data_IF_133584585808
#
_entry.id   IF_133584585808
#
_cell.length_a   1.000
_cell.length_b   1.000
_cell.length_c   1.000
_cell.angle_alpha   90.00
_cell.angle_beta   90.00
_cell.angle_gamma   90.00
#
_symmetry.space_group_name_H-M   'P 1'
#
loop_
_entity.id
_entity.type
_entity.pdbx_description
1 polymer ?
2 branched ?
3 branched ?
4 non-polymer ?
5 non-polymer ?
6 water ?
#
# COMPACT_ATOMS: atom_id res chain seq x y z
N UNK A 26 11.06 16.80 11.61
CA UNK A 26 9.94 15.82 11.51
C UNK A 26 10.43 14.41 11.27
N UNK A 27 9.49 13.49 11.00
CA UNK A 27 9.83 12.08 10.90
C UNK A 27 10.87 11.77 9.82
N UNK A 28 10.69 12.36 8.63
CA UNK A 28 11.58 12.09 7.51
C UNK A 28 13.04 12.43 7.85
N UNK A 29 13.22 13.47 8.67
CA UNK A 29 14.56 13.84 9.10
C UNK A 29 15.11 12.94 10.19
N UNK A 30 14.27 12.63 11.18
CA UNK A 30 14.67 11.74 12.27
C UNK A 30 15.16 10.43 11.69
N UNK A 31 14.46 9.96 10.65
CA UNK A 31 14.74 8.67 10.02
C UNK A 31 15.62 8.72 8.78
N UNK A 32 16.24 9.87 8.54
CA UNK A 32 16.99 10.07 7.30
C UNK A 32 18.02 8.96 7.01
N UNK A 33 18.75 8.54 8.05
CA UNK A 33 19.82 7.55 7.86
C UNK A 33 19.30 6.13 7.76
N UNK A 34 17.99 5.97 7.92
CA UNK A 34 17.38 4.66 7.93
C UNK A 34 16.62 4.37 6.64
N UNK A 35 15.58 5.14 6.38
CA UNK A 35 14.73 4.84 5.21
C UNK A 35 13.80 6.02 4.97
N UNK A 36 13.21 6.09 3.78
CA UNK A 36 12.20 7.10 3.49
C UNK A 36 10.98 6.95 4.36
N UNK A 37 10.31 8.07 4.64
CA UNK A 37 9.08 8.06 5.44
C UNK A 37 8.01 8.63 4.54
N UNK A 38 6.99 7.84 4.22
CA UNK A 38 6.03 8.24 3.18
C UNK A 38 4.59 8.34 3.66
N UNK A 39 3.73 8.93 2.83
CA UNK A 39 2.30 8.94 3.12
C UNK A 39 1.50 8.78 1.82
N UNK A 40 0.43 8.00 1.88
CA UNK A 40 -0.56 7.96 0.77
C UNK A 40 -1.41 9.23 0.78
N UNK A 41 -1.52 9.88 -0.36
CA UNK A 41 -2.29 11.13 -0.44
C UNK A 41 -3.52 10.95 -1.30
N UNK A 42 -4.68 11.32 -0.78
CA UNK A 42 -5.89 11.28 -1.59
C UNK A 42 -5.91 12.50 -2.53
N UNK A 43 -6.89 12.54 -3.42
CA UNK A 43 -6.94 13.60 -4.44
C UNK A 43 -7.12 15.01 -3.86
N UNK A 44 -7.90 15.12 -2.78
CA UNK A 44 -8.12 16.43 -2.14
C UNK A 44 -6.82 17.01 -1.60
N UNK A 45 -6.05 16.17 -0.88
CA UNK A 45 -4.76 16.59 -0.36
C UNK A 45 -3.77 16.93 -1.46
N UNK A 46 -3.65 16.02 -2.44
CA UNK A 46 -2.68 16.23 -3.50
C UNK A 46 -2.98 17.44 -4.38
N UNK A 47 -4.19 17.99 -4.29
CA UNK A 47 -4.52 19.21 -5.05
C UNK A 47 -3.66 20.41 -4.64
N UNK A 48 -3.14 20.38 -3.41
CA UNK A 48 -2.29 21.46 -2.88
C UNK A 48 -3.06 22.63 -2.32
N UNK A 49 -4.39 22.51 -2.23
CA UNK A 49 -5.24 23.62 -1.80
C UNK A 49 -5.19 23.85 -0.29
N UNK A 50 -4.77 22.82 0.46
CA UNK A 50 -4.79 22.83 1.92
C UNK A 50 -3.41 23.21 2.46
N UNK A 51 -3.23 24.48 2.83
CA UNK A 51 -1.87 24.93 3.17
C UNK A 51 -1.36 24.28 4.48
N UNK A 52 -2.26 23.98 5.41
CA UNK A 52 -1.88 23.32 6.63
C UNK A 52 -1.26 21.95 6.32
N UNK A 53 -1.95 21.19 5.46
CA UNK A 53 -1.42 19.90 5.07
C UNK A 53 -0.15 20.00 4.24
N UNK A 54 -0.06 20.99 3.37
CA UNK A 54 1.17 21.17 2.58
C UNK A 54 2.37 21.35 3.52
N UNK A 55 2.16 22.11 4.58
CA UNK A 55 3.23 22.37 5.54
C UNK A 55 3.62 21.09 6.27
N UNK A 56 2.62 20.40 6.78
CA UNK A 56 2.81 19.13 7.49
C UNK A 56 3.53 18.12 6.59
N UNK A 57 3.05 17.94 5.37
CA UNK A 57 3.62 16.90 4.51
C UNK A 57 5.09 17.18 4.20
N UNK A 58 5.42 18.45 3.90
CA UNK A 58 6.79 18.82 3.56
C UNK A 58 7.71 18.63 4.75
N UNK A 59 7.18 18.86 5.95
CA UNK A 59 7.93 18.65 7.18
C UNK A 59 8.19 17.17 7.50
N UNK A 60 7.17 16.33 7.32
CA UNK A 60 7.15 14.98 7.87
C UNK A 60 7.55 13.88 6.92
N UNK A 61 7.24 14.05 5.62
CA UNK A 61 7.38 12.94 4.67
C UNK A 61 8.30 13.29 3.53
N UNK A 62 9.08 12.31 3.09
CA UNK A 62 9.88 12.52 1.89
C UNK A 62 9.52 11.57 0.75
N UNK A 63 8.41 10.84 0.92
CA UNK A 63 7.84 9.98 -0.13
C UNK A 63 6.32 10.08 -0.08
N UNK A 64 5.69 9.93 -1.25
CA UNK A 64 4.22 9.89 -1.31
C UNK A 64 3.77 8.88 -2.33
N UNK A 65 2.54 8.41 -2.13
CA UNK A 65 1.89 7.41 -3.00
C UNK A 65 0.48 7.92 -3.24
N UNK A 66 -0.05 7.81 -4.47
CA UNK A 66 -1.43 8.23 -4.70
C UNK A 66 -2.41 7.20 -4.14
N UNK A 67 -3.36 7.64 -3.30
CA UNK A 67 -4.22 6.66 -2.63
C UNK A 67 -5.15 5.92 -3.61
N UNK A 68 -5.63 6.62 -4.64
CA UNK A 68 -6.56 6.03 -5.61
C UNK A 68 -6.38 6.45 -7.07
N UNK A 69 -5.83 7.64 -7.32
CA UNK A 69 -6.04 8.25 -8.64
C UNK A 69 -5.30 7.57 -9.78
N UNK A 70 -4.32 6.72 -9.50
CA UNK A 70 -3.62 5.99 -10.60
C UNK A 70 -4.10 4.56 -10.76
N UNK A 71 -5.13 4.16 -10.03
CA UNK A 71 -5.73 2.85 -10.22
C UNK A 71 -6.50 2.82 -11.53
N UNK A 72 -6.41 1.70 -12.24
CA UNK A 72 -7.00 1.60 -13.59
C UNK A 72 -8.43 2.11 -13.67
N UNK A 73 -9.30 1.62 -12.76
CA UNK A 73 -10.73 1.93 -12.77
C UNK A 73 -11.09 3.35 -12.34
N UNK A 74 -10.10 4.05 -11.78
CA UNK A 74 -10.27 5.41 -11.29
C UNK A 74 -9.76 6.41 -12.34
N UNK A 75 -8.60 6.08 -12.91
CA UNK A 75 -8.00 6.88 -13.96
C UNK A 75 -8.77 6.80 -15.29
N UNK A 76 -9.39 5.65 -15.55
CA UNK A 76 -10.03 5.37 -16.84
C UNK A 76 -11.46 4.97 -16.58
N UNK A 77 -12.33 5.31 -17.54
CA UNK A 77 -13.71 4.89 -17.48
C UNK A 77 -13.90 3.52 -18.12
N UNK A 78 -15.14 3.03 -18.11
CA UNK A 78 -15.41 1.67 -18.56
C UNK A 78 -15.19 1.49 -20.06
N UNK A 79 -15.15 2.61 -20.77
CA UNK A 79 -14.81 2.57 -22.21
C UNK A 79 -13.32 2.73 -22.47
N UNK A 80 -12.51 2.78 -21.41
CA UNK A 80 -11.08 2.87 -21.57
C UNK A 80 -10.57 4.30 -21.72
N UNK A 81 -11.46 5.27 -21.60
CA UNK A 81 -11.10 6.69 -21.79
C UNK A 81 -10.39 7.23 -20.54
N UNK A 82 -9.38 8.07 -20.76
CA UNK A 82 -8.46 8.51 -19.70
C UNK A 82 -8.80 9.91 -19.24
N UNK A 83 -8.67 10.15 -17.94
CA UNK A 83 -8.79 11.52 -17.45
C UNK A 83 -7.67 11.75 -16.46
N UNK A 84 -6.71 12.59 -16.84
CA UNK A 84 -5.48 12.75 -16.09
C UNK A 84 -5.48 13.77 -14.95
N UNK A 85 -6.62 14.41 -14.69
CA UNK A 85 -6.62 15.58 -13.78
C UNK A 85 -5.96 15.30 -12.43
N UNK A 86 -6.42 14.25 -11.75
CA UNK A 86 -5.91 13.96 -10.42
C UNK A 86 -4.52 13.36 -10.44
N UNK A 87 -4.25 12.46 -11.39
CA UNK A 87 -2.93 11.83 -11.44
C UNK A 87 -1.87 12.90 -11.73
N UNK A 88 -2.17 13.81 -12.65
CA UNK A 88 -1.22 14.88 -12.92
C UNK A 88 -1.03 15.79 -11.71
N UNK A 89 -2.12 16.07 -11.00
CA UNK A 89 -2.02 16.90 -9.77
C UNK A 89 -1.11 16.24 -8.73
N UNK A 90 -1.22 14.92 -8.59
CA UNK A 90 -0.37 14.19 -7.66
C UNK A 90 1.11 14.35 -8.04
N UNK A 91 1.41 14.19 -9.33
CA UNK A 91 2.81 14.21 -9.77
C UNK A 91 3.34 15.63 -9.66
N UNK A 92 2.49 16.61 -9.93
CA UNK A 92 2.88 18.02 -9.75
C UNK A 92 3.18 18.35 -8.29
N UNK A 93 2.38 17.78 -7.39
CA UNK A 93 2.56 18.00 -5.94
C UNK A 93 3.92 17.40 -5.53
N UNK A 94 4.20 16.17 -5.95
CA UNK A 94 5.51 15.57 -5.59
C UNK A 94 6.69 16.32 -6.20
N UNK A 95 6.50 16.80 -7.42
CA UNK A 95 7.57 17.59 -8.05
C UNK A 95 7.77 18.90 -7.34
N UNK A 96 6.67 19.57 -6.97
CA UNK A 96 6.75 20.86 -6.31
C UNK A 96 7.55 20.75 -5.01
N UNK A 97 7.30 19.67 -4.29
CA UNK A 97 7.93 19.46 -2.97
C UNK A 97 9.16 18.55 -2.96
N UNK A 98 9.62 18.19 -4.14
CA UNK A 98 10.74 17.27 -4.33
C UNK A 98 10.63 16.02 -3.44
N UNK A 99 9.48 15.35 -3.58
CA UNK A 99 9.21 14.11 -2.86
C UNK A 99 9.41 12.91 -3.75
N UNK A 100 9.95 11.85 -3.20
CA UNK A 100 9.99 10.56 -3.86
C UNK A 100 8.56 10.09 -4.13
N UNK A 101 8.28 9.61 -5.33
CA UNK A 101 6.90 9.25 -5.68
C UNK A 101 6.78 7.81 -6.13
N UNK A 102 5.79 7.14 -5.56
CA UNK A 102 5.52 5.74 -5.88
C UNK A 102 4.22 5.63 -6.69
N UNK A 103 4.29 5.12 -7.90
CA UNK A 103 3.07 4.83 -8.68
C UNK A 103 2.32 3.64 -8.07
N UNK A 104 1.00 3.77 -7.98
CA UNK A 104 0.16 2.71 -7.39
C UNK A 104 -1.14 2.70 -8.19
N UNK A 105 -1.47 1.62 -8.92
CA UNK A 105 -0.68 0.40 -9.11
C UNK A 105 -1.03 -0.07 -10.53
N UNK A 106 -0.08 -0.66 -11.26
CA UNK A 106 -0.37 -0.90 -12.68
C UNK A 106 -1.37 -2.04 -12.90
N UNK A 107 -1.14 -3.16 -12.23
CA UNK A 107 -1.91 -4.40 -12.51
C UNK A 107 -2.43 -4.97 -11.17
N UNK A 108 -3.74 -4.93 -11.00
CA UNK A 108 -4.40 -5.33 -9.76
C UNK A 108 -5.82 -5.75 -10.13
N UNK A 109 -6.40 -6.66 -9.33
CA UNK A 109 -7.75 -7.15 -9.59
C UNK A 109 -8.88 -6.28 -9.02
N UNK A 110 -8.55 -5.27 -8.21
CA UNK A 110 -9.53 -4.41 -7.57
C UNK A 110 -9.57 -3.01 -8.20
N UNK A 111 -10.71 -2.32 -8.09
CA UNK A 111 -10.85 -0.97 -8.65
C UNK A 111 -10.44 -0.96 -10.14
N UNK A 112 -11.00 -1.91 -10.88
CA UNK A 112 -10.79 -2.00 -12.32
C UNK A 112 -12.07 -2.55 -12.94
N UNK A 113 -12.46 -1.96 -14.06
CA UNK A 113 -13.75 -2.30 -14.70
C UNK A 113 -13.78 -3.74 -15.19
N UNK A 114 -14.91 -4.41 -14.97
CA UNK A 114 -15.08 -5.77 -15.54
C UNK A 114 -14.95 -5.78 -17.07
N UNK A 115 -15.25 -4.63 -17.68
CA UNK A 115 -15.14 -4.45 -19.13
C UNK A 115 -13.73 -4.68 -19.64
N UNK A 116 -12.72 -4.58 -18.75
CA UNK A 116 -11.36 -4.87 -19.18
C UNK A 116 -11.23 -6.37 -19.56
N UNK A 117 -11.94 -7.23 -18.83
CA UNK A 117 -11.75 -8.67 -18.95
C UNK A 117 -12.87 -9.40 -19.69
N UNK A 118 -14.03 -8.76 -19.76
CA UNK A 118 -15.25 -9.49 -20.13
C UNK A 118 -15.99 -8.80 -21.27
N UNK A 119 -16.58 -9.62 -22.12
CA UNK A 119 -17.65 -9.14 -22.99
C UNK A 119 -18.86 -8.81 -22.15
N UNK A 120 -19.78 -8.05 -22.71
CA UNK A 120 -20.96 -7.62 -22.00
C UNK A 120 -21.83 -8.80 -21.57
N UNK A 121 -21.68 -9.94 -22.26
CA UNK A 121 -22.44 -11.16 -21.94
C UNK A 121 -21.82 -11.95 -20.76
N UNK A 122 -20.69 -11.45 -20.25
CA UNK A 122 -20.02 -12.11 -19.11
C UNK A 122 -18.83 -12.97 -19.52
N UNK A 123 -18.74 -13.34 -20.80
CA UNK A 123 -17.64 -14.22 -21.25
C UNK A 123 -16.30 -13.49 -21.21
N UNK A 124 -15.23 -14.23 -21.03
CA UNK A 124 -13.90 -13.62 -20.98
C UNK A 124 -13.36 -13.37 -22.37
N UNK A 125 -12.62 -12.26 -22.53
CA UNK A 125 -11.87 -12.07 -23.77
C UNK A 125 -10.64 -12.97 -23.79
N UNK A 126 -9.98 -13.06 -24.95
CA UNK A 126 -8.81 -13.93 -25.12
C UNK A 126 -7.60 -13.40 -24.36
N UNK A 127 -6.63 -14.28 -24.11
CA UNK A 127 -5.38 -13.85 -23.50
C UNK A 127 -4.70 -12.76 -24.36
N UNK A 128 -4.71 -12.96 -25.68
CA UNK A 128 -4.09 -11.98 -26.59
C UNK A 128 -4.76 -10.62 -26.51
N UNK A 129 -6.09 -10.60 -26.42
CA UNK A 129 -6.81 -9.32 -26.32
C UNK A 129 -6.50 -8.62 -25.01
N UNK A 130 -6.41 -9.39 -23.93
CA UNK A 130 -6.09 -8.80 -22.63
C UNK A 130 -4.64 -8.33 -22.57
N UNK A 131 -3.74 -9.10 -23.18
CA UNK A 131 -2.34 -8.68 -23.27
C UNK A 131 -2.23 -7.32 -23.95
N UNK A 132 -3.00 -7.12 -25.03
CA UNK A 132 -2.93 -5.85 -25.75
C UNK A 132 -3.37 -4.71 -24.85
N UNK A 133 -4.40 -4.95 -24.03
CA UNK A 133 -4.90 -3.91 -23.14
C UNK A 133 -3.85 -3.64 -22.07
N UNK A 134 -3.22 -4.68 -21.56
CA UNK A 134 -2.16 -4.46 -20.54
C UNK A 134 -1.03 -3.63 -21.13
N UNK A 135 -0.62 -3.98 -22.36
CA UNK A 135 0.45 -3.24 -23.04
C UNK A 135 0.10 -1.77 -23.18
N UNK A 136 -1.10 -1.48 -23.64
CA UNK A 136 -1.52 -0.09 -23.82
C UNK A 136 -1.53 0.62 -22.48
N UNK A 137 -2.06 -0.04 -21.46
CA UNK A 137 -2.19 0.65 -20.16
C UNK A 137 -0.84 0.98 -19.56
N UNK A 138 0.06 0.00 -19.53
CA UNK A 138 1.38 0.23 -18.93
C UNK A 138 2.20 1.22 -19.75
N UNK A 139 2.21 1.05 -21.07
CA UNK A 139 2.98 1.94 -21.92
C UNK A 139 2.51 3.39 -21.76
N UNK A 140 1.20 3.58 -21.67
CA UNK A 140 0.65 4.92 -21.49
C UNK A 140 0.92 5.51 -20.11
N UNK A 141 0.55 4.75 -19.07
CA UNK A 141 0.64 5.24 -17.70
C UNK A 141 2.08 5.34 -17.21
N UNK A 142 2.85 4.26 -17.32
CA UNK A 142 4.24 4.37 -16.87
C UNK A 142 5.01 5.29 -17.81
N UNK A 143 4.60 5.34 -19.07
CA UNK A 143 5.28 6.23 -20.02
C UNK A 143 5.11 7.69 -19.66
N UNK A 144 3.90 8.07 -19.29
CA UNK A 144 3.61 9.47 -19.02
C UNK A 144 4.50 10.02 -17.91
N UNK A 145 4.75 9.18 -16.90
CA UNK A 145 5.45 9.62 -15.72
C UNK A 145 6.86 9.06 -15.64
N UNK A 146 7.37 8.51 -16.75
CA UNK A 146 8.73 7.99 -16.84
C UNK A 146 9.70 9.02 -16.27
N UNK A 147 10.55 8.61 -15.34
CA UNK A 147 11.50 9.54 -14.74
C UNK A 147 10.97 10.44 -13.66
N UNK A 148 9.65 10.54 -13.54
CA UNK A 148 9.04 11.38 -12.53
C UNK A 148 8.71 10.56 -11.28
N UNK A 149 8.09 9.40 -11.50
CA UNK A 149 7.87 8.44 -10.42
C UNK A 149 9.11 7.58 -10.28
N UNK A 150 9.64 7.52 -9.05
CA UNK A 150 10.85 6.74 -8.78
C UNK A 150 10.59 5.23 -8.75
N UNK A 151 9.36 4.88 -8.40
CA UNK A 151 9.03 3.45 -8.18
C UNK A 151 7.61 3.20 -8.62
N UNK A 152 7.32 1.93 -8.92
CA UNK A 152 5.97 1.46 -9.24
C UNK A 152 5.63 0.22 -8.46
N UNK A 153 4.41 0.18 -7.90
CA UNK A 153 3.75 -1.10 -7.58
C UNK A 153 3.26 -1.64 -8.91
N UNK A 154 4.01 -2.57 -9.48
CA UNK A 154 3.67 -3.10 -10.79
C UNK A 154 2.51 -4.06 -10.68
N UNK A 155 2.59 -5.02 -9.74
CA UNK A 155 1.48 -5.92 -9.48
C UNK A 155 1.16 -5.88 -7.98
N UNK A 156 -0.13 -5.85 -7.66
CA UNK A 156 -0.64 -5.77 -6.26
C UNK A 156 -1.46 -7.05 -6.01
N UNK A 157 -1.21 -7.70 -4.88
CA UNK A 157 -2.16 -8.68 -4.31
C UNK A 157 -2.45 -9.90 -5.19
N UNK A 158 -1.41 -10.57 -5.65
CA UNK A 158 -1.58 -11.71 -6.59
C UNK A 158 -1.68 -13.09 -5.93
N UNK A 159 -1.44 -13.15 -4.62
CA UNK A 159 -1.51 -14.42 -3.89
C UNK A 159 -2.79 -14.41 -3.10
N UNK A 160 -3.61 -15.45 -3.25
CA UNK A 160 -4.87 -15.47 -2.57
C UNK A 160 -4.72 -15.80 -1.10
N UNK A 161 -5.77 -15.58 -0.34
CA UNK A 161 -5.67 -15.86 1.09
C UNK A 161 -5.65 -17.35 1.43
N UNK A 162 -6.02 -18.18 0.46
CA UNK A 162 -5.85 -19.64 0.54
C UNK A 162 -4.46 -20.16 0.14
N UNK A 163 -3.53 -19.23 -0.09
CA UNK A 163 -2.13 -19.49 -0.45
C UNK A 163 -1.90 -20.01 -1.85
N UNK A 164 -2.97 -20.08 -2.64
CA UNK A 164 -2.82 -20.37 -4.06
C UNK A 164 -2.80 -19.02 -4.77
N UNK A 165 -2.47 -19.01 -6.06
CA UNK A 165 -2.54 -17.75 -6.82
C UNK A 165 -3.96 -17.20 -6.74
N UNK A 166 -4.11 -15.89 -6.58
CA UNK A 166 -5.43 -15.30 -6.48
C UNK A 166 -6.18 -15.56 -7.77
N UNK A 167 -7.45 -15.99 -7.61
CA UNK A 167 -8.29 -16.41 -8.72
C UNK A 167 -8.96 -15.18 -9.37
N UNK A 168 -8.14 -14.21 -9.76
CA UNK A 168 -8.67 -12.99 -10.37
C UNK A 168 -8.91 -13.19 -11.87
N UNK A 169 -9.61 -12.25 -12.49
CA UNK A 169 -9.71 -12.34 -13.97
C UNK A 169 -8.34 -12.29 -14.66
N UNK A 170 -7.43 -11.45 -14.16
CA UNK A 170 -6.06 -11.45 -14.68
C UNK A 170 -5.45 -12.85 -14.75
N UNK A 171 -5.57 -13.59 -13.66
CA UNK A 171 -4.90 -14.88 -13.56
C UNK A 171 -5.65 -15.95 -14.33
N UNK A 172 -6.97 -15.90 -14.27
CA UNK A 172 -7.77 -16.90 -14.99
C UNK A 172 -7.54 -16.78 -16.49
N UNK A 173 -7.41 -15.57 -17.00
CA UNK A 173 -7.20 -15.39 -18.45
C UNK A 173 -5.74 -15.62 -18.86
N UNK A 174 -4.78 -15.12 -18.07
CA UNK A 174 -3.41 -15.09 -18.53
C UNK A 174 -2.45 -16.05 -17.87
N UNK A 175 -2.81 -16.59 -16.69
CA UNK A 175 -1.87 -17.39 -15.92
C UNK A 175 -0.81 -16.47 -15.33
N UNK A 176 0.29 -17.02 -14.85
CA UNK A 176 1.29 -16.16 -14.22
C UNK A 176 1.98 -15.20 -15.17
N UNK A 177 1.74 -15.38 -16.47
CA UNK A 177 2.24 -14.41 -17.45
C UNK A 177 1.71 -13.01 -17.15
N UNK A 178 0.56 -12.88 -16.47
CA UNK A 178 0.06 -11.52 -16.20
C UNK A 178 1.09 -10.79 -15.35
N UNK A 179 1.73 -11.51 -14.44
CA UNK A 179 2.75 -10.86 -13.58
C UNK A 179 4.03 -10.64 -14.35
N UNK A 180 4.55 -11.71 -14.96
CA UNK A 180 5.78 -11.65 -15.72
C UNK A 180 5.74 -10.53 -16.77
N UNK A 181 4.65 -10.46 -17.53
CA UNK A 181 4.53 -9.47 -18.60
C UNK A 181 4.39 -8.05 -18.05
N UNK A 182 3.66 -7.90 -16.94
CA UNK A 182 3.52 -6.57 -16.33
C UNK A 182 4.89 -5.97 -15.95
N UNK A 183 5.71 -6.77 -15.28
CA UNK A 183 7.04 -6.31 -14.86
C UNK A 183 7.94 -6.04 -16.07
N UNK A 184 7.91 -6.94 -17.05
CA UNK A 184 8.74 -6.77 -18.24
C UNK A 184 8.36 -5.48 -18.97
N UNK A 185 7.06 -5.26 -19.15
CA UNK A 185 6.55 -4.04 -19.78
C UNK A 185 6.94 -2.79 -19.01
N UNK A 186 6.73 -2.78 -17.68
CA UNK A 186 7.07 -1.59 -16.91
C UNK A 186 8.56 -1.29 -17.06
N UNK A 187 9.38 -2.35 -17.06
CA UNK A 187 10.83 -2.19 -17.13
C UNK A 187 11.25 -1.66 -18.50
N UNK A 188 10.54 -2.03 -19.56
CA UNK A 188 10.83 -1.48 -20.89
C UNK A 188 10.44 -0.02 -20.99
N UNK A 189 9.35 0.33 -20.31
CA UNK A 189 8.83 1.69 -20.44
C UNK A 189 9.65 2.69 -19.61
N UNK A 190 9.96 2.32 -18.36
CA UNK A 190 10.84 3.16 -17.55
C UNK A 190 11.92 2.28 -16.94
N UNK A 191 13.03 2.12 -17.64
CA UNK A 191 14.13 1.28 -17.14
C UNK A 191 14.74 1.73 -15.81
N UNK A 192 14.49 2.98 -15.42
CA UNK A 192 15.05 3.51 -14.17
C UNK A 192 14.11 3.35 -12.97
N UNK A 193 12.87 2.97 -13.22
CA UNK A 193 11.89 2.81 -12.12
C UNK A 193 12.24 1.60 -11.25
N UNK A 194 12.05 1.73 -9.94
CA UNK A 194 12.23 0.66 -9.00
C UNK A 194 10.88 -0.06 -8.98
N UNK A 195 10.88 -1.30 -9.45
CA UNK A 195 9.67 -2.07 -9.65
C UNK A 195 9.39 -2.98 -8.47
N UNK A 196 8.15 -2.92 -7.96
CA UNK A 196 7.79 -3.67 -6.78
C UNK A 196 6.59 -4.56 -6.98
N UNK A 197 6.63 -5.69 -6.28
CA UNK A 197 5.45 -6.50 -6.03
C UNK A 197 4.94 -6.15 -4.64
N UNK A 198 3.63 -5.98 -4.47
CA UNK A 198 3.08 -5.47 -3.19
C UNK A 198 1.94 -6.36 -2.72
N UNK A 199 1.86 -6.68 -1.43
CA UNK A 199 0.74 -7.50 -0.92
C UNK A 199 0.53 -7.33 0.58
N UNK A 200 -0.65 -7.74 1.03
CA UNK A 200 -0.99 -7.74 2.46
C UNK A 200 -0.94 -9.17 3.05
N UNK A 201 -0.74 -9.21 4.37
CA UNK A 201 -0.67 -10.45 5.14
C UNK A 201 0.53 -11.30 4.79
N UNK A 202 1.48 -10.73 4.04
CA UNK A 202 2.71 -11.45 3.75
C UNK A 202 3.70 -11.32 4.91
N UNK A 203 3.25 -10.66 5.99
CA UNK A 203 3.91 -10.61 7.29
C UNK A 203 3.77 -11.94 7.98
N UNK A 204 2.84 -12.76 7.48
CA UNK A 204 2.42 -13.97 8.20
C UNK A 204 2.90 -15.24 7.57
N UNK A 205 3.14 -16.25 8.42
CA UNK A 205 3.49 -17.57 7.95
C UNK A 205 2.34 -18.12 7.11
N UNK A 206 2.72 -18.76 6.00
CA UNK A 206 1.78 -19.28 5.04
C UNK A 206 1.92 -18.41 3.80
N UNK A 207 1.33 -17.21 3.88
CA UNK A 207 1.36 -16.31 2.72
C UNK A 207 2.77 -15.82 2.41
N UNK A 208 3.58 -15.62 3.45
CA UNK A 208 4.98 -15.26 3.26
C UNK A 208 5.67 -16.27 2.33
N UNK A 209 5.57 -17.55 2.68
CA UNK A 209 6.30 -18.57 1.95
C UNK A 209 5.76 -18.77 0.54
N UNK A 210 4.44 -18.66 0.40
CA UNK A 210 3.81 -18.73 -0.93
C UNK A 210 4.33 -17.61 -1.82
N UNK A 211 4.51 -16.43 -1.22
CA UNK A 211 4.97 -15.27 -1.99
C UNK A 211 6.44 -15.41 -2.37
N UNK A 212 7.27 -15.88 -1.43
CA UNK A 212 8.66 -16.14 -1.71
C UNK A 212 8.79 -17.12 -2.89
N UNK A 213 7.98 -18.18 -2.88
CA UNK A 213 8.10 -19.21 -3.89
C UNK A 213 7.75 -18.63 -5.26
N UNK A 214 6.68 -17.87 -5.30
CA UNK A 214 6.21 -17.23 -6.54
C UNK A 214 7.26 -16.29 -7.12
N UNK A 215 7.78 -15.40 -6.28
CA UNK A 215 8.76 -14.43 -6.72
C UNK A 215 10.04 -15.10 -7.15
N UNK A 216 10.49 -16.08 -6.36
CA UNK A 216 11.76 -16.77 -6.65
C UNK A 216 11.78 -17.29 -8.07
N UNK A 217 10.68 -17.91 -8.45
CA UNK A 217 10.61 -18.60 -9.71
C UNK A 217 10.33 -17.63 -10.86
N UNK A 218 9.71 -16.49 -10.55
CA UNK A 218 9.62 -15.46 -11.57
C UNK A 218 10.98 -14.85 -11.80
N UNK A 219 11.74 -14.64 -10.73
CA UNK A 219 13.09 -14.10 -10.87
C UNK A 219 13.98 -15.03 -11.70
N UNK A 220 13.88 -16.32 -11.46
CA UNK A 220 14.71 -17.29 -12.18
C UNK A 220 14.34 -17.26 -13.66
N UNK A 221 13.06 -17.06 -13.95
CA UNK A 221 12.54 -16.94 -15.30
C UNK A 221 13.07 -15.65 -15.96
N UNK A 222 13.65 -14.77 -15.15
CA UNK A 222 14.28 -13.53 -15.63
C UNK A 222 13.45 -12.27 -15.46
N UNK A 223 12.40 -12.34 -14.64
CA UNK A 223 11.51 -11.17 -14.50
C UNK A 223 12.23 -10.05 -13.78
N UNK A 224 12.17 -8.82 -14.31
CA UNK A 224 12.82 -7.68 -13.62
C UNK A 224 11.96 -7.32 -12.43
N UNK A 225 12.59 -7.18 -11.27
CA UNK A 225 11.88 -6.79 -10.05
C UNK A 225 12.95 -6.35 -9.08
N UNK A 226 12.72 -5.20 -8.42
CA UNK A 226 13.73 -4.59 -7.57
C UNK A 226 13.34 -4.58 -6.09
N UNK A 227 12.03 -4.55 -5.83
CA UNK A 227 11.55 -4.35 -4.46
C UNK A 227 10.35 -5.19 -4.13
N UNK A 228 10.14 -5.35 -2.84
CA UNK A 228 9.03 -6.15 -2.35
C UNK A 228 8.33 -5.30 -1.30
N UNK A 229 7.05 -5.02 -1.56
CA UNK A 229 6.21 -4.21 -0.68
C UNK A 229 5.37 -5.04 0.26
N UNK A 230 5.59 -4.86 1.57
CA UNK A 230 4.72 -5.45 2.59
C UNK A 230 3.74 -4.35 2.99
N UNK A 231 2.45 -4.58 2.81
CA UNK A 231 1.52 -3.48 3.03
C UNK A 231 1.52 -2.98 4.47
N UNK A 232 1.51 -3.91 5.43
CA UNK A 232 1.57 -3.51 6.84
C UNK A 232 0.27 -2.92 7.35
N UNK A 233 -0.85 -3.46 6.87
CA UNK A 233 -2.14 -3.19 7.51
C UNK A 233 -2.23 -4.05 8.77
N UNK A 234 -1.82 -3.47 9.90
CA UNK A 234 -1.65 -4.23 11.14
C UNK A 234 -2.83 -4.05 12.06
N UNK A 235 -3.01 -5.03 12.95
CA UNK A 235 -3.91 -4.85 14.10
C UNK A 235 -3.14 -4.30 15.27
N UNK A 236 -3.89 -3.75 16.23
CA UNK A 236 -3.27 -3.26 17.45
C UNK A 236 -2.46 -4.35 18.18
N UNK A 237 -2.86 -5.62 18.04
CA UNK A 237 -2.11 -6.74 18.62
C UNK A 237 -1.36 -7.62 17.61
N UNK A 238 -2.06 -8.02 16.55
CA UNK A 238 -1.59 -9.04 15.59
C UNK A 238 -1.26 -8.33 14.27
N UNK A 239 -0.29 -8.83 13.49
CA UNK A 239 0.56 -9.99 13.82
C UNK A 239 1.69 -9.57 14.74
N UNK A 240 2.33 -10.53 15.41
CA UNK A 240 3.45 -10.20 16.30
C UNK A 240 4.72 -9.79 15.54
N UNK A 241 5.54 -8.98 16.21
CA UNK A 241 6.80 -8.55 15.66
C UNK A 241 7.63 -9.69 15.07
N UNK A 242 7.67 -10.83 15.75
CA UNK A 242 8.48 -11.96 15.27
C UNK A 242 8.10 -12.46 13.89
N UNK A 243 6.81 -12.41 13.58
CA UNK A 243 6.32 -12.78 12.26
C UNK A 243 6.76 -11.76 11.21
N UNK A 244 6.60 -10.48 11.52
CA UNK A 244 6.98 -9.44 10.57
C UNK A 244 8.49 -9.55 10.31
N UNK A 245 9.25 -9.82 11.37
CA UNK A 245 10.69 -9.96 11.26
C UNK A 245 11.06 -11.09 10.28
N UNK A 246 10.37 -12.23 10.38
CA UNK A 246 10.67 -13.35 9.47
C UNK A 246 10.48 -12.94 8.01
N UNK A 247 9.47 -12.11 7.77
CA UNK A 247 9.18 -11.67 6.41
C UNK A 247 10.24 -10.67 5.89
N UNK A 248 10.64 -9.72 6.73
CA UNK A 248 11.69 -8.80 6.31
C UNK A 248 12.91 -9.59 5.87
N UNK A 249 13.31 -10.54 6.72
CA UNK A 249 14.49 -11.35 6.44
C UNK A 249 14.33 -12.22 5.17
N UNK A 250 13.20 -12.90 5.05
CA UNK A 250 12.96 -13.76 3.91
C UNK A 250 12.95 -12.99 2.59
N UNK A 251 12.27 -11.84 2.55
CA UNK A 251 12.15 -11.12 1.29
C UNK A 251 13.47 -10.44 0.94
N UNK A 252 14.22 -9.99 1.92
CA UNK A 252 15.57 -9.47 1.65
C UNK A 252 16.48 -10.55 1.03
N UNK A 253 16.30 -11.79 1.45
CA UNK A 253 17.12 -12.89 0.92
C UNK A 253 16.91 -13.11 -0.58
N UNK A 254 15.80 -12.60 -1.12
CA UNK A 254 15.54 -12.67 -2.56
C UNK A 254 16.31 -11.64 -3.38
N UNK A 255 17.13 -10.84 -2.68
CA UNK A 255 17.91 -9.78 -3.31
C UNK A 255 17.03 -8.61 -3.68
N UNK A 256 15.95 -8.44 -2.91
CA UNK A 256 15.00 -7.33 -3.12
C UNK A 256 15.03 -6.36 -1.96
N UNK A 257 14.84 -5.07 -2.27
CA UNK A 257 14.67 -4.03 -1.24
C UNK A 257 13.28 -4.19 -0.66
N UNK A 258 13.18 -4.10 0.66
CA UNK A 258 11.92 -4.26 1.35
C UNK A 258 11.33 -2.89 1.64
N UNK A 259 10.05 -2.73 1.30
CA UNK A 259 9.33 -1.50 1.62
C UNK A 259 8.10 -1.88 2.44
N UNK A 260 7.82 -1.07 3.46
CA UNK A 260 6.49 -1.12 4.11
C UNK A 260 5.66 0.00 3.50
N UNK A 261 4.55 -0.39 2.89
CA UNK A 261 3.92 0.47 1.90
C UNK A 261 2.62 1.13 2.29
N UNK A 262 1.89 0.56 3.25
CA UNK A 262 0.50 0.98 3.50
C UNK A 262 0.22 0.87 4.99
N UNK A 263 1.15 1.34 5.80
CA UNK A 263 1.09 1.13 7.26
C UNK A 263 -0.10 1.79 7.88
N UNK A 264 -0.76 1.02 8.74
CA UNK A 264 -1.76 1.56 9.65
C UNK A 264 -2.03 0.54 10.73
N UNK A 265 -2.63 0.97 11.84
CA UNK A 265 -2.90 0.06 12.94
C UNK A 265 -4.36 0.16 13.31
N UNK A 266 -5.11 -0.92 13.08
CA UNK A 266 -6.55 -0.93 13.32
C UNK A 266 -6.77 -1.13 14.81
N UNK A 267 -7.41 -0.16 15.46
CA UNK A 267 -7.63 -0.21 16.93
C UNK A 267 -9.06 -0.62 17.31
N UNK A 268 -9.88 -0.96 16.31
CA UNK A 268 -11.31 -1.25 16.57
C UNK A 268 -11.57 -2.74 16.62
N UNK A 269 -12.66 -3.14 17.30
CA UNK A 269 -13.02 -4.55 17.39
C UNK A 269 -13.00 -5.23 16.01
N UNK A 270 -12.32 -6.36 15.97
CA UNK A 270 -12.07 -7.09 14.74
C UNK A 270 -13.20 -8.04 14.38
N UNK A 271 -13.49 -8.11 13.09
CA UNK A 271 -14.49 -9.04 12.58
C UNK A 271 -13.83 -10.13 11.74
N UNK A 272 -12.50 -10.14 11.72
CA UNK A 272 -11.77 -11.09 10.89
C UNK A 272 -11.81 -12.54 11.40
N UNK A 273 -12.20 -12.74 12.66
CA UNK A 273 -12.11 -14.07 13.30
C UNK A 273 -13.41 -14.50 13.96
N UNK A 274 -14.53 -14.26 13.28
CA UNK A 274 -15.83 -14.50 13.91
C UNK A 274 -16.43 -15.88 13.60
N UNK A 275 -17.29 -16.38 14.49
CA UNK A 275 -18.02 -17.64 14.26
C UNK A 275 -18.77 -17.69 12.93
N UNK A 276 -19.01 -18.91 12.46
CA UNK A 276 -19.62 -19.13 11.16
C UNK A 276 -21.04 -18.52 11.03
N UNK A 277 -21.80 -18.51 12.14
CA UNK A 277 -23.12 -17.89 12.16
C UNK A 277 -23.07 -16.40 11.82
N UNK A 278 -21.93 -15.78 12.06
CA UNK A 278 -21.76 -14.34 11.91
C UNK A 278 -21.02 -13.95 10.61
N UNK A 279 -20.61 -14.95 9.83
CA UNK A 279 -19.80 -14.74 8.63
C UNK A 279 -20.38 -13.68 7.69
N UNK A 280 -21.71 -13.68 7.56
CA UNK A 280 -22.39 -12.78 6.63
C UNK A 280 -22.58 -11.40 7.25
N UNK A 281 -22.99 -11.36 8.51
CA UNK A 281 -23.35 -10.10 9.17
C UNK A 281 -22.16 -9.38 9.78
N UNK A 282 -20.98 -9.99 9.74
CA UNK A 282 -19.85 -9.38 10.42
C UNK A 282 -19.40 -8.04 9.83
N UNK A 283 -19.83 -7.70 8.62
CA UNK A 283 -19.46 -6.41 8.05
C UNK A 283 -20.56 -5.35 8.24
N UNK A 284 -21.60 -5.74 8.96
CA UNK A 284 -22.70 -4.85 9.31
C UNK A 284 -22.25 -3.88 10.40
N UNK A 285 -22.72 -2.64 10.31
CA UNK A 285 -22.46 -1.68 11.37
C UNK A 285 -23.24 -2.03 12.64
N UNK A 286 -22.53 -2.16 13.75
CA UNK A 286 -23.10 -2.38 15.08
C UNK A 286 -22.39 -1.45 16.05
N UNK A 287 -23.13 -0.76 16.91
CA UNK A 287 -22.52 0.19 17.87
C UNK A 287 -21.38 -0.40 18.69
N UNK A 288 -21.53 -1.65 19.13
CA UNK A 288 -20.49 -2.32 19.95
C UNK A 288 -19.17 -2.51 19.19
N UNK A 289 -19.25 -2.47 17.86
CA UNK A 289 -18.05 -2.62 17.02
C UNK A 289 -17.41 -1.27 16.72
N UNK A 290 -18.00 -0.19 17.24
CA UNK A 290 -17.55 1.17 16.97
C UNK A 290 -17.55 1.93 18.30
N UNK A 291 -16.69 1.51 19.22
CA UNK A 291 -16.82 1.96 20.61
C UNK A 291 -16.18 3.33 20.95
N UNK A 292 -15.48 3.93 20.01
CA UNK A 292 -14.71 5.13 20.29
C UNK A 292 -15.16 6.37 19.51
N UNK A 293 -16.46 6.46 19.23
CA UNK A 293 -16.92 7.64 18.48
C UNK A 293 -16.68 8.97 19.20
N UNK A 294 -16.64 8.95 20.53
CA UNK A 294 -16.41 10.18 21.26
C UNK A 294 -14.95 10.54 21.47
N UNK A 295 -14.04 9.66 21.04
CA UNK A 295 -12.61 9.87 21.25
C UNK A 295 -11.91 8.55 21.60
N UNK A 296 -10.61 8.47 21.32
CA UNK A 296 -9.82 7.29 21.70
C UNK A 296 -9.25 7.58 23.08
N UNK A 297 -9.58 6.77 24.07
CA UNK A 297 -9.16 7.06 25.44
C UNK A 297 -7.66 6.95 25.58
N UNK A 298 -7.09 7.65 26.56
CA UNK A 298 -5.65 7.65 26.75
C UNK A 298 -5.05 6.25 26.84
N UNK A 299 -5.76 5.31 27.46
CA UNK A 299 -5.17 3.97 27.61
C UNK A 299 -4.96 3.31 26.25
N UNK A 300 -5.87 3.58 25.30
CA UNK A 300 -5.69 3.05 23.94
C UNK A 300 -4.65 3.84 23.15
N UNK A 301 -4.56 5.15 23.40
CA UNK A 301 -3.45 5.93 22.84
C UNK A 301 -2.12 5.33 23.25
N UNK A 302 -2.03 4.93 24.52
CA UNK A 302 -0.82 4.30 25.04
C UNK A 302 -0.53 3.00 24.29
N UNK A 303 -1.54 2.16 24.12
CA UNK A 303 -1.37 0.87 23.44
C UNK A 303 -0.96 1.10 21.98
N UNK A 304 -1.58 2.08 21.36
CA UNK A 304 -1.26 2.38 19.96
C UNK A 304 0.18 2.86 19.82
N UNK A 305 0.60 3.75 20.73
CA UNK A 305 1.98 4.25 20.76
C UNK A 305 3.00 3.14 20.94
N UNK A 306 2.73 2.22 21.87
CA UNK A 306 3.61 1.07 22.11
C UNK A 306 3.70 0.16 20.90
N UNK A 307 2.56 -0.05 20.23
CA UNK A 307 2.52 -0.91 19.06
C UNK A 307 3.35 -0.30 17.94
N UNK A 308 3.19 0.99 17.67
CA UNK A 308 4.02 1.66 16.66
C UNK A 308 5.50 1.68 17.04
N UNK A 309 5.80 1.86 18.33
CA UNK A 309 7.18 1.87 18.79
C UNK A 309 7.83 0.48 18.58
N UNK A 310 7.09 -0.57 18.91
CA UNK A 310 7.59 -1.94 18.65
C UNK A 310 7.93 -2.10 17.18
N UNK A 311 7.02 -1.63 16.33
CA UNK A 311 7.16 -1.80 14.89
C UNK A 311 8.40 -1.07 14.40
N UNK A 312 8.54 0.19 14.80
CA UNK A 312 9.69 0.98 14.30
C UNK A 312 11.02 0.54 14.91
N UNK A 313 11.00 -0.03 16.12
CA UNK A 313 12.21 -0.68 16.63
C UNK A 313 12.68 -1.78 15.67
N UNK A 314 11.72 -2.57 15.20
CA UNK A 314 12.06 -3.67 14.28
C UNK A 314 12.59 -3.11 12.97
N UNK A 315 11.96 -2.05 12.45
CA UNK A 315 12.41 -1.46 11.20
C UNK A 315 13.83 -0.90 11.37
N UNK A 316 14.07 -0.23 12.49
CA UNK A 316 15.43 0.29 12.75
C UNK A 316 16.45 -0.86 12.77
N UNK A 317 16.08 -1.94 13.44
CA UNK A 317 16.95 -3.12 13.53
C UNK A 317 17.37 -3.63 12.14
N UNK A 318 16.42 -3.57 11.21
CA UNK A 318 16.63 -4.07 9.85
C UNK A 318 16.69 -2.96 8.83
N UNK A 319 17.15 -1.79 9.24
CA UNK A 319 17.24 -0.64 8.37
C UNK A 319 18.07 -0.94 7.11
N UNK A 320 19.05 -1.82 7.22
CA UNK A 320 19.89 -2.18 6.08
C UNK A 320 19.11 -2.86 4.94
N UNK A 321 17.96 -3.43 5.28
CA UNK A 321 17.10 -4.16 4.33
C UNK A 321 15.92 -3.35 3.78
N UNK A 322 15.60 -2.24 4.44
CA UNK A 322 14.34 -1.52 4.21
C UNK A 322 14.61 -0.18 3.56
N UNK A 323 13.90 0.10 2.47
CA UNK A 323 14.05 1.37 1.73
C UNK A 323 13.07 2.44 2.21
N UNK A 324 11.93 2.04 2.79
CA UNK A 324 10.82 2.98 2.96
C UNK A 324 9.81 2.44 3.93
N UNK A 325 9.22 3.36 4.68
CA UNK A 325 8.00 3.10 5.46
C UNK A 325 6.96 4.17 5.12
N UNK A 326 5.94 3.77 4.37
CA UNK A 326 4.83 4.61 4.00
C UNK A 326 3.57 4.28 4.79
N UNK A 327 2.96 5.33 5.32
CA UNK A 327 1.68 5.21 6.04
C UNK A 327 0.53 5.37 5.07
N UNK A 328 -0.54 4.61 5.29
CA UNK A 328 -1.67 4.66 4.34
C UNK A 328 -2.61 5.80 4.71
N UNK A 329 -2.07 7.01 4.62
CA UNK A 329 -2.82 8.22 4.96
C UNK A 329 -1.96 9.12 5.84
N UNK A 330 -2.37 10.37 5.98
CA UNK A 330 -1.65 11.28 6.85
C UNK A 330 -2.30 11.35 8.22
N UNK A 331 -3.60 11.60 8.26
CA UNK A 331 -4.29 11.76 9.54
C UNK A 331 -5.55 10.89 9.61
N UNK A 332 -5.98 10.62 10.83
CA UNK A 332 -7.07 9.67 11.08
C UNK A 332 -8.36 9.98 10.32
N UNK A 333 -8.63 11.25 10.06
CA UNK A 333 -9.91 11.62 9.43
C UNK A 333 -10.01 11.04 8.03
N UNK A 334 -8.88 10.86 7.39
CA UNK A 334 -8.85 10.42 5.99
C UNK A 334 -8.58 8.92 5.82
N UNK A 335 -8.44 8.18 6.93
CA UNK A 335 -8.06 6.77 6.83
C UNK A 335 -9.15 5.90 6.24
N UNK A 336 -8.75 5.01 5.33
CA UNK A 336 -9.70 4.08 4.74
C UNK A 336 -10.29 3.13 5.79
N UNK A 337 -9.65 3.02 6.96
CA UNK A 337 -10.16 2.09 7.99
C UNK A 337 -11.39 2.63 8.70
N UNK A 338 -11.71 3.90 8.50
CA UNK A 338 -13.01 4.42 8.94
C UNK A 338 -14.17 3.77 8.18
N UNK A 339 -13.93 3.35 6.94
CA UNK A 339 -14.97 2.67 6.16
C UNK A 339 -14.75 1.22 5.78
N UNK A 340 -13.62 0.64 6.20
CA UNK A 340 -13.26 -0.73 5.91
C UNK A 340 -12.72 -1.39 7.18
N UNK A 341 -13.25 -2.57 7.54
CA UNK A 341 -14.16 -3.34 6.70
C UNK A 341 -15.62 -3.03 7.01
N UNK A 342 -15.88 -2.13 7.95
CA UNK A 342 -17.26 -1.75 8.29
C UNK A 342 -17.47 -0.29 7.98
N UNK A 343 -18.49 0.04 7.19
CA UNK A 343 -18.68 1.46 6.82
C UNK A 343 -19.03 2.32 8.03
N UNK A 344 -18.47 3.53 8.10
CA UNK A 344 -18.93 4.55 9.02
C UNK A 344 -18.43 4.43 10.45
N UNK A 345 -17.31 3.72 10.63
CA UNK A 345 -16.70 3.66 11.95
C UNK A 345 -15.75 4.83 12.21
N UNK A 346 -15.38 5.00 13.47
CA UNK A 346 -14.41 6.03 13.84
C UNK A 346 -13.13 5.33 14.30
N UNK A 347 -12.19 5.23 13.38
CA UNK A 347 -10.93 4.52 13.66
C UNK A 347 -9.82 5.54 13.93
N UNK A 348 -8.68 5.06 14.44
CA UNK A 348 -7.59 5.93 14.88
C UNK A 348 -6.23 5.35 14.47
N UNK A 349 -6.01 5.12 13.18
CA UNK A 349 -4.92 4.24 12.76
C UNK A 349 -3.54 4.84 12.52
N UNK A 350 -3.45 6.17 12.49
CA UNK A 350 -2.29 6.84 11.93
C UNK A 350 -1.59 7.73 12.97
N UNK A 351 -0.62 8.52 12.53
CA UNK A 351 0.21 9.28 13.50
C UNK A 351 -0.33 10.65 13.85
N UNK A 352 -1.28 11.16 13.06
CA UNK A 352 -1.87 12.48 13.27
C UNK A 352 -3.36 12.32 13.45
N UNK A 353 -3.91 13.11 14.38
CA UNK A 353 -5.32 13.00 14.73
C UNK A 353 -6.19 13.84 13.78
N UNK A 354 -7.48 13.88 14.05
CA UNK A 354 -8.43 14.56 13.15
C UNK A 354 -8.27 16.06 13.09
N UNK A 355 -7.48 16.62 14.01
CA UNK A 355 -7.14 18.03 13.98
C UNK A 355 -5.72 18.27 13.46
N UNK A 356 -5.12 17.23 12.88
CA UNK A 356 -3.74 17.23 12.36
C UNK A 356 -2.66 17.39 13.41
N UNK A 357 -2.98 17.04 14.65
CA UNK A 357 -2.03 17.12 15.75
C UNK A 357 -1.36 15.76 15.91
N UNK A 358 -0.07 15.74 16.19
CA UNK A 358 0.62 14.48 16.40
C UNK A 358 0.05 13.75 17.62
N UNK A 359 -0.14 12.44 17.46
CA UNK A 359 -0.58 11.55 18.55
C UNK A 359 0.61 11.02 19.34
N UNK A 360 0.37 10.42 20.50
CA UNK A 360 1.45 9.90 21.32
C UNK A 360 2.41 9.02 20.51
N UNK A 361 1.86 8.23 19.59
CA UNK A 361 2.67 7.33 18.75
C UNK A 361 3.79 8.07 17.98
N UNK A 362 3.48 9.25 17.45
CA UNK A 362 4.42 10.07 16.72
C UNK A 362 5.65 10.41 17.57
N UNK A 363 5.41 10.87 18.80
CA UNK A 363 6.51 11.20 19.70
C UNK A 363 7.36 9.99 20.10
N UNK A 364 6.75 8.82 20.26
CA UNK A 364 7.55 7.61 20.51
C UNK A 364 8.47 7.31 19.34
N UNK A 365 7.97 7.49 18.12
CA UNK A 365 8.78 7.30 16.92
C UNK A 365 9.95 8.26 16.86
N UNK A 366 9.71 9.53 17.21
CA UNK A 366 10.80 10.49 17.20
C UNK A 366 11.85 10.16 18.27
N UNK A 367 11.37 9.78 19.45
CA UNK A 367 12.26 9.44 20.57
C UNK A 367 13.19 8.28 20.21
N UNK A 368 12.72 7.32 19.43
CA UNK A 368 13.59 6.20 19.07
C UNK A 368 14.89 6.66 18.39
N UNK A 369 14.80 7.77 17.66
CA UNK A 369 15.93 8.27 16.90
C UNK A 369 16.71 9.33 17.65
N UNK A 370 15.99 10.19 18.38
CA UNK A 370 16.58 11.28 19.14
C UNK A 370 17.56 10.71 20.13
N UNK A 371 17.19 9.56 20.69
CA UNK A 371 17.90 8.99 21.81
C UNK A 371 18.75 7.79 21.44
N UNK A 372 18.88 7.53 20.13
CA UNK A 372 19.66 6.38 19.63
C UNK A 372 21.12 6.50 20.08
N UNK A 373 21.72 5.36 20.42
CA UNK A 373 23.12 5.27 20.86
C UNK A 373 24.03 4.75 19.76
X LIG B 1 -6.82 -12.31 12.83
X LIG B 1 -6.36 -11.57 11.72
X LIG B 1 -6.55 -12.33 10.44
X LIG B 1 -5.96 -11.49 9.31
X LIG B 1 -6.55 -10.07 9.31
X LIG B 1 -6.45 -9.46 10.72
X LIG B 1 -5.87 -13.57 10.50
X LIG B 1 -6.20 -12.11 8.07
X LIG B 1 -5.83 -9.27 8.40
X LIG B 1 -7.01 -10.37 11.67
X LIG B 2 -6.70 -8.64 7.44
X LIG B 2 -6.11 -7.28 7.13
X LIG B 2 -6.90 -6.60 6.02
X LIG B 2 -6.99 -7.51 4.80
X LIG B 2 -7.58 -8.84 5.25
X LIG B 2 -6.16 -6.48 8.29
X LIG B 2 -6.34 -5.35 5.64
X LIG B 2 -7.90 -6.87 3.92
X LIG B 2 -6.83 -9.42 6.32
X LIG B 3 -7.28 -6.44 2.69
X LIG B 3 -8.37 -6.39 1.67
X LIG B 3 -7.84 -5.78 0.37
X LIG B 3 -7.07 -4.50 0.64
X LIG B 3 -5.98 -4.77 1.66
X LIG B 3 -8.83 -7.70 1.34
X LIG B 3 -8.97 -5.52 -0.42
X LIG B 3 -6.51 -3.99 -0.55
X LIG B 3 -6.64 -5.25 2.82
X LIG B 4 -13.15 -9.57 -1.89
X LIG B 4 -9.93 -8.18 2.14
X LIG B 4 -10.05 -9.69 1.87
X LIG B 4 -10.44 -9.95 0.41
X LIG B 4 -11.69 -9.13 0.01
X LIG B 4 -11.52 -7.64 0.46
X LIG B 4 -12.78 -6.73 0.29
X LIG B 4 -8.84 -10.33 2.23
X LIG B 4 -10.65 -11.35 0.19
X LIG B 4 -11.84 -9.33 -1.40
X LIG B 4 -11.14 -7.55 1.83
X LIG B 4 -13.77 -6.88 1.02
X LIG B 4 -12.71 -5.85 -0.57
X LIG C 1 -4.23 -1.83 0.11
X LIG C 1 -4.30 -1.39 -1.34
X LIG C 1 -4.71 0.06 -1.43
X LIG C 1 -6.05 0.22 -0.71
X LIG C 1 -5.85 -0.20 0.75
X LIG C 1 -3.15 -1.19 0.74
X LIG C 1 -3.02 -1.57 -1.97
X LIG C 1 -4.95 0.44 -2.79
X LIG C 1 -6.45 1.58 -0.82
X LIG C 1 -5.41 -1.56 0.78
X LIG C 2 -7.87 1.77 -0.64
X LIG C 2 -8.09 3.24 -0.47
X LIG C 2 -9.57 3.59 -0.39
X LIG C 2 -10.35 2.93 -1.53
X LIG C 2 -9.99 1.45 -1.58
X LIG C 2 -7.43 3.70 0.70
X LIG C 2 -9.71 4.98 -0.42
X LIG C 2 -11.74 3.07 -1.30
X LIG C 2 -8.58 1.30 -1.71
X LIG C 3 -12.42 3.58 -2.48
X LIG C 3 -13.93 3.58 -2.26
X LIG C 3 -14.69 4.34 -3.36
X LIG C 3 -13.99 5.59 -3.86
X LIG C 3 -12.49 5.33 -4.01
X LIG C 3 -14.38 2.24 -2.28
X LIG C 3 -15.94 4.71 -2.86
X LIG C 3 -14.56 6.00 -5.09
X LIG C 3 -12.02 4.84 -2.77
X LIG D 1 -8.46 9.77 -3.77
X LIG E 1 11.30 14.73 -10.53
#
# INVERSE_FOLDING_TARGET
MLTSAGIAMGQASKLAAATKAAEQTGLKSAYKDNFLIGAALNATIASGADERLNTLIAKEFNSITPENCMKWGVLRDAQGQWNWKDADAFVAFGTKHNLHMVGHTLVWHSQIHDEVFKNADGSYISKAALQKKMEEHITTLAGRYKGKLAAWDVVNEAVGDDLKMRDSHWYKIMGDDFIYNAFTLANEVDPKAHLMYNDYNIERTGKREATVEMIERLQKRGMPIHGLGIQGHLGIDTPPIAEIEKSIIAFAKLGLRVHFTSLDVDVLPSVWELPVAEVSTRFEYKPERDPYTKGLPQEMQDKLAKRYEDLFKLFIKHSDKIDRATFWGVSDDASWLNGFPIPGRTNYPLLFDRKLQPKDAYFRLLDLKRLEHHHHHH
XYP O1 C1 C2 C3 C4 C5 O2 O3 O4 O5
XYP C1 C2 C3 C4 C5 O2 O3 O4 O5
XYP C1 C2 C3 C4 C5 O2 O3 O4 O5
GCV C7 C1 C2 C3 C4 C5 C6 O2 O3 O4 O5 O6A O6B
XYS C1 C2 C3 C4 C5 O1 O2 O3 O4 O5
XYP C1 C2 C3 C4 C5 O2 O3 O4 O5
XYP C1 C2 C3 C4 C5 O2 O3 O4 O5
CL CL
MG MG
#
